data_IF_123062233370
#
_entry.id   IF_123062233370
#
_cell.length_a   1.000
_cell.length_b   1.000
_cell.length_c   1.000
_cell.angle_alpha   90.00
_cell.angle_beta   90.00
_cell.angle_gamma   90.00
#
_symmetry.space_group_name_H-M   'P 1'
#
loop_
_entity.id
_entity.type
_entity.pdbx_description
1 polymer ?
#
# COMPACT_ATOMS: atom_id res chain seq x y z
N UNK A 1 10.25 -11.82 -15.79
CA UNK A 1 9.31 -11.96 -16.91
C UNK A 1 9.95 -13.34 -17.36
N UNK A 2 11.02 -13.34 -18.10
CA UNK A 2 11.42 -14.90 -18.10
C UNK A 2 11.01 -16.00 -17.58
N UNK A 3 11.62 -15.98 -16.33
CA UNK A 3 10.75 -16.75 -15.36
C UNK A 3 8.93 -17.55 -15.81
N UNK A 4 8.58 -16.91 -15.96
CA UNK A 4 6.96 -16.96 -16.54
C UNK A 4 6.74 -17.09 -18.20
N UNK A 5 7.41 -16.95 -18.91
CA UNK A 5 7.39 -16.42 -20.23
C UNK A 5 8.26 -17.62 -21.30
N UNK A 6 9.63 -18.07 -20.50
CA UNK A 6 10.35 -18.99 -21.31
C UNK A 6 9.74 -20.43 -20.50
N UNK A 7 10.23 -21.75 -21.59
CA UNK A 7 10.40 -23.08 -20.89
C UNK A 7 11.40 -23.04 -20.07
N UNK A 8 12.56 -22.61 -20.37
CA UNK A 8 13.84 -22.56 -19.79
C UNK A 8 14.41 -21.48 -19.98
N UNK A 9 15.33 -20.79 -19.26
CA UNK A 9 16.00 -19.45 -19.48
C UNK A 9 17.06 -19.38 -18.66
N UNK A 10 18.46 -18.57 -19.00
CA UNK A 10 19.39 -18.10 -18.39
C UNK A 10 19.56 -16.74 -18.47
N UNK A 11 20.25 -15.83 -17.21
CA UNK A 11 20.11 -14.31 -17.04
C UNK A 11 21.31 -13.94 -16.72
N UNK A 12 22.07 -13.27 -17.26
CA UNK A 12 23.54 -12.55 -16.87
C UNK A 12 22.95 -11.49 -16.06
N UNK A 13 23.06 -10.78 -15.05
CA UNK A 13 22.99 -9.92 -14.55
C UNK A 13 23.98 -9.53 -13.40
N UNK A 14 23.71 -8.06 -13.31
CA UNK A 14 25.19 -7.37 -11.91
C UNK A 14 25.54 -8.15 -10.74
N UNK A 15 24.12 -8.70 -10.16
CA UNK A 15 23.88 -9.27 -8.85
C UNK A 15 23.54 -10.46 -8.77
N UNK A 16 22.56 -11.01 -9.80
CA UNK A 16 22.69 -12.45 -10.17
C UNK A 16 22.64 -13.28 -11.53
N UNK A 17 23.45 -13.98 -11.74
CA UNK A 17 23.91 -15.09 -12.89
C UNK A 17 22.74 -16.18 -12.19
N UNK A 18 21.97 -16.86 -13.67
CA UNK A 18 20.90 -17.61 -13.58
C UNK A 18 21.45 -18.56 -14.57
N UNK A 19 21.95 -19.61 -14.32
CA UNK A 19 21.89 -21.05 -15.97
C UNK A 19 21.13 -21.89 -15.69
N UNK A 20 20.35 -22.31 -17.33
CA UNK A 20 19.18 -22.95 -17.32
C UNK A 20 18.48 -23.36 -16.26
N UNK A 21 17.38 -21.94 -15.81
CA UNK A 21 16.63 -22.83 -15.23
C UNK A 21 15.41 -22.52 -15.40
N UNK A 22 14.41 -24.17 -15.36
CA UNK A 22 13.17 -24.01 -15.57
C UNK A 22 12.26 -23.57 -14.45
N UNK A 23 11.38 -22.60 -14.63
CA UNK A 23 10.23 -22.37 -13.36
C UNK A 23 9.15 -22.87 -13.54
N UNK A 24 8.13 -23.75 -12.64
CA UNK A 24 7.25 -24.55 -13.02
C UNK A 24 6.00 -24.53 -11.25
N UNK A 25 5.04 -24.33 -11.68
CA UNK A 25 4.37 -24.30 -13.12
C UNK A 25 4.50 -22.70 -13.40
N UNK A 26 3.92 -23.19 -14.64
CA UNK A 26 4.00 -21.13 -15.38
C UNK A 26 2.51 -20.60 -15.36
N UNK A 27 2.53 -19.66 -15.40
CA UNK A 27 1.52 -18.63 -15.31
C UNK A 27 0.33 -19.48 -16.51
N UNK A 28 -1.22 -19.12 -16.15
CA UNK A 28 -2.31 -19.31 -16.85
C UNK A 28 -2.63 -17.91 -17.75
N UNK A 29 -2.50 -16.86 -17.07
CA UNK A 29 -2.46 -15.61 -18.00
C UNK A 29 -1.32 -15.19 -18.51
N UNK A 30 -1.75 -14.72 -19.86
CA UNK A 30 -0.81 -14.55 -20.93
C UNK A 30 -0.72 -13.09 -21.08
N UNK A 31 0.00 -12.28 -21.35
CA UNK A 31 1.71 -13.29 -21.46
C UNK A 31 2.03 -13.18 -20.12
N UNK A 32 1.40 -12.46 -19.39
CA UNK A 32 2.32 -12.74 -17.65
C UNK A 32 0.98 -12.51 -17.08
N UNK A 33 1.02 -12.68 -15.61
CA UNK A 33 0.30 -12.33 -14.60
C UNK A 33 0.37 -10.56 -14.51
N UNK A 34 -0.99 -10.11 -14.26
CA UNK A 34 -0.87 -8.34 -13.41
C UNK A 34 0.08 -8.48 -12.57
N UNK A 35 1.39 -7.63 -12.91
CA UNK A 35 2.77 -7.06 -11.82
C UNK A 35 2.36 -5.74 -11.24
N UNK A 36 2.02 -6.04 -9.89
CA UNK A 36 2.13 -4.52 -9.45
C UNK A 36 3.68 -4.58 -8.04
N UNK A 37 4.08 -3.10 -8.03
CA UNK A 37 5.73 -2.66 -7.59
C UNK A 37 5.25 -1.90 -6.35
N UNK A 38 5.24 -2.51 -5.19
CA UNK A 38 4.98 -1.72 -3.68
C UNK A 38 5.87 -0.23 -4.18
N UNK A 39 5.30 0.87 -3.71
CA UNK A 39 6.58 1.68 -4.23
C UNK A 39 6.00 3.25 -2.72
N UNK A 40 7.38 3.91 -2.48
CA UNK A 40 7.36 5.01 -1.77
C UNK A 40 8.18 6.15 -2.45
N UNK A 41 8.80 6.03 -3.48
CA UNK A 41 9.54 6.98 -3.65
C UNK A 41 9.28 7.04 -5.25
N UNK A 42 9.32 8.48 -5.79
CA UNK A 42 9.56 8.78 -7.40
C UNK A 42 10.55 7.77 -8.11
N UNK A 43 11.69 7.56 -7.60
CA UNK A 43 12.00 6.28 -8.81
C UNK A 43 11.48 5.44 -8.91
N UNK A 44 11.14 4.40 -8.17
CA UNK A 44 10.33 3.38 -8.19
C UNK A 44 9.07 3.86 -8.80
N UNK A 45 8.06 4.95 -8.60
CA UNK A 45 6.78 5.23 -9.69
C UNK A 45 7.72 5.65 -11.38
N UNK A 46 8.48 6.66 -11.57
CA UNK A 46 9.58 6.25 -12.81
C UNK A 46 9.85 4.89 -13.14
N UNK A 47 10.74 4.17 -12.76
CA UNK A 47 10.54 2.15 -12.49
C UNK A 47 9.64 1.74 -13.03
N UNK A 48 7.95 1.90 -12.39
CA UNK A 48 7.00 1.41 -12.62
C UNK A 48 6.59 1.71 -14.20
N UNK A 49 6.30 3.33 -14.08
CA UNK A 49 6.57 3.50 -15.50
C UNK A 49 6.80 3.12 -16.61
N UNK A 50 8.60 3.31 -16.73
CA UNK A 50 9.61 2.64 -17.87
C UNK A 50 8.75 1.31 -17.77
N UNK A 51 8.95 0.32 -17.04
CA UNK A 51 8.75 -1.36 -17.23
C UNK A 51 7.38 -1.58 -17.11
N UNK A 52 6.70 -0.21 -17.21
CA UNK A 52 4.96 -0.62 -17.26
C UNK A 52 4.04 -2.17 -16.51
N UNK A 53 4.69 -1.11 -15.11
CA UNK A 53 3.71 -2.39 -14.06
C UNK A 53 3.23 -1.40 -13.28
N UNK A 54 1.88 -2.07 -12.42
CA UNK A 54 1.00 -1.68 -12.18
C UNK A 54 1.68 -1.02 -10.49
N UNK A 55 1.62 -0.16 -9.49
CA UNK A 55 1.66 0.22 -8.16
C UNK A 55 1.05 -0.02 -7.67
N UNK A 56 1.20 -0.27 -6.74
CA UNK A 56 0.78 -0.45 -4.92
C UNK A 56 1.12 0.60 -4.26
N UNK A 57 0.22 1.09 -3.65
CA UNK A 57 0.30 2.37 -2.49
C UNK A 57 0.01 1.80 -0.83
N UNK A 58 1.01 1.24 -0.14
CA UNK A 58 0.70 0.83 1.19
C UNK A 58 0.13 2.40 2.29
N UNK A 59 -0.99 2.61 1.86
CA UNK A 59 -1.32 4.46 2.23
C UNK A 59 -1.33 4.38 4.04
N UNK A 60 -1.56 3.27 4.41
CA UNK A 60 -1.82 2.86 5.99
C UNK A 60 -0.19 4.01 6.92
N UNK A 61 0.61 4.41 6.06
CA UNK A 61 1.61 4.73 6.23
C UNK A 61 2.11 6.46 5.52
N UNK A 62 1.23 6.75 4.87
CA UNK A 62 0.98 7.81 3.79
C UNK A 62 0.35 9.13 4.28
N UNK A 63 0.13 9.65 4.73
CA UNK A 63 -0.63 10.56 4.92
C UNK A 63 -1.58 11.31 3.55
N UNK A 64 -2.38 11.59 3.76
CA UNK A 64 -3.60 12.07 2.41
C UNK A 64 -2.96 13.23 1.56
N UNK A 65 -2.10 13.86 2.13
CA UNK A 65 -1.28 14.82 0.91
C UNK A 65 -0.14 14.48 0.22
N UNK A 66 0.48 13.40 1.27
CA UNK A 66 1.60 12.59 0.37
C UNK A 66 1.12 11.69 -0.58
N UNK A 67 -0.17 10.63 -0.22
CA UNK A 67 -0.89 10.14 -1.31
C UNK A 67 -1.25 10.68 -2.75
N UNK A 68 -1.66 11.72 -2.26
CA UNK A 68 -2.40 12.90 -3.73
C UNK A 68 -1.14 13.14 -4.28
N UNK A 69 0.31 13.25 -3.36
CA UNK A 69 0.97 13.47 -4.56
C UNK A 69 1.94 11.93 -5.16
N UNK A 70 1.99 11.11 -4.74
CA UNK A 70 2.22 10.02 -5.38
C UNK A 70 1.19 9.33 -6.23
N UNK A 71 0.26 9.45 -6.22
CA UNK A 71 -0.74 8.87 -7.26
C UNK A 71 -0.43 10.10 -8.60
N UNK A 72 -0.63 11.55 -8.43
CA UNK A 72 -0.24 11.98 -9.33
C UNK A 72 1.80 11.81 -10.14
N UNK A 73 2.53 11.63 -9.12
CA UNK A 73 4.01 11.01 -9.63
C UNK A 73 3.51 10.18 -10.43
N UNK A 74 2.77 9.03 -9.81
CA UNK A 74 2.65 7.57 -10.76
C UNK A 74 2.09 7.83 -11.99
N UNK A 75 1.28 8.89 -12.40
CA UNK A 75 0.64 9.45 -13.70
C UNK A 75 1.24 10.05 -14.25
N UNK A 76 2.38 10.67 -13.66
CA UNK A 76 3.38 11.16 -14.41
C UNK A 76 4.49 10.52 -15.28
N UNK A 77 4.43 9.19 -14.52
CA UNK A 77 5.75 8.62 -15.03
C UNK A 77 5.25 7.44 -16.28
N UNK A 78 3.90 7.34 -16.02
CA UNK A 78 2.99 6.50 -17.40
C UNK A 78 3.09 7.35 -18.34
N UNK A 79 2.50 9.00 -18.41
CA UNK A 79 2.19 10.13 -19.22
C UNK A 79 4.09 9.96 -20.23
N UNK A 80 4.96 10.24 -18.74
CA UNK A 80 6.25 10.46 -19.31
C UNK A 80 6.84 9.52 -20.68
N UNK A 81 6.61 8.11 -19.98
CA UNK A 81 6.71 6.68 -20.80
C UNK A 81 5.41 6.27 -21.82
N UNK A 82 4.51 7.46 -22.48
CA UNK A 82 3.47 7.22 -23.36
C UNK A 82 2.87 6.11 -23.53
N UNK A 83 2.19 5.01 -21.48
CA UNK A 83 1.80 4.71 -21.35
C UNK A 83 0.03 4.83 -20.94
N UNK A 84 -0.51 3.95 -21.49
CA UNK A 84 -2.27 3.82 -21.63
C UNK A 84 -2.32 4.10 -20.51
N UNK A 85 -3.30 4.93 -19.85
CA UNK A 85 -3.22 5.30 -18.26
C UNK A 85 -4.27 4.39 -18.06
N UNK A 86 -5.50 3.80 -18.98
CA UNK A 86 -6.36 2.92 -18.86
C UNK A 86 -6.11 1.59 -18.25
N UNK A 87 -5.16 1.37 -18.56
CA UNK A 87 -4.19 -0.11 -18.74
C UNK A 87 -3.64 -0.33 -17.65
N UNK A 88 -3.55 0.50 -16.59
CA UNK A 88 -2.85 0.09 -15.41
C UNK A 88 -3.85 0.52 -13.82
N UNK A 89 -3.53 0.07 -13.10
CA UNK A 89 -4.04 0.69 -12.21
C UNK A 89 -2.85 0.48 -10.45
N UNK A 90 -3.71 1.27 -9.88
CA UNK A 90 -2.95 1.79 -8.54
C UNK A 90 -3.65 1.68 -7.45
N UNK A 91 -3.88 -0.16 -7.13
CA UNK A 91 -4.89 0.45 -5.66
C UNK A 91 -4.04 0.25 -4.72
N UNK A 92 -4.54 1.05 -3.59
CA UNK A 92 -4.25 1.74 -2.24
C UNK A 92 -4.57 1.18 -1.21
N UNK A 93 -3.65 0.38 -0.51
CA UNK A 93 -4.27 -0.43 0.97
C UNK A 93 -4.46 0.30 2.45
N UNK A 94 -5.47 0.37 2.87
CA UNK A 94 -5.82 0.90 3.65
C UNK A 94 -6.84 0.26 5.27
N UNK A 95 -6.27 0.31 5.86
CA UNK A 95 -7.04 -0.70 7.36
C UNK A 95 -8.74 -0.13 7.44
N UNK A 96 -9.51 -1.02 7.50
CA UNK A 96 -10.94 -0.22 7.69
C UNK A 96 -11.54 -1.15 8.50
N UNK A 97 -12.19 -0.63 9.09
CA UNK A 97 -12.92 -1.26 10.36
C UNK A 97 -14.13 -0.34 11.21
N UNK A 98 -15.68 -1.09 10.68
CA UNK A 98 -16.95 -0.62 11.16
C UNK A 98 -17.66 -1.62 12.21
N UNK A 99 -18.29 -0.52 12.53
CA UNK A 99 -19.52 -0.77 13.16
C UNK A 99 -20.53 -0.08 13.12
N UNK A 100 -22.19 -0.18 13.05
CA UNK A 100 -22.74 0.32 13.73
C UNK A 100 -23.06 1.82 13.98
N UNK A 101 -22.39 1.84 15.21
CA UNK A 101 -21.88 3.01 16.18
C UNK A 101 -20.22 3.25 15.79
N UNK A 102 -20.25 4.52 15.01
CA UNK A 102 -18.55 4.99 14.50
C UNK A 102 -17.56 4.93 15.64
N UNK A 103 -18.01 5.56 17.30
CA UNK A 103 -17.05 6.11 17.84
C UNK A 103 -16.80 4.75 18.61
N UNK A 104 -17.85 3.48 19.05
CA UNK A 104 -17.18 2.51 19.33
C UNK A 104 -16.41 1.28 18.22
N UNK A 105 -16.63 2.03 16.55
CA UNK A 105 -15.35 1.26 15.78
C UNK A 105 -14.15 1.58 15.94
N UNK A 106 -13.99 2.75 16.37
CA UNK A 106 -12.90 3.50 16.69
C UNK A 106 -12.01 3.39 18.07
N UNK A 107 -12.95 2.87 18.86
CA UNK A 107 -12.26 2.45 20.23
C UNK A 107 -12.35 1.13 20.18
N UNK A 108 -12.76 0.04 19.30
CA UNK A 108 -12.85 -0.80 19.56
C UNK A 108 -10.86 -1.55 18.75
N UNK A 109 -11.01 -0.65 17.89
CA UNK A 109 -9.63 -1.12 17.00
C UNK A 109 -8.10 -0.26 17.24
N UNK A 110 -8.74 0.72 18.21
CA UNK A 110 -7.42 1.41 18.86
C UNK A 110 -6.31 0.87 19.09
N UNK A 111 -6.57 0.01 19.98
CA UNK A 111 -5.25 -0.64 20.61
C UNK A 111 -4.42 -1.38 19.74
N UNK A 112 -4.96 -2.46 18.78
CA UNK A 112 -4.56 -3.50 17.72
C UNK A 112 -4.25 -2.37 16.76
N UNK A 113 -4.77 -1.19 16.36
CA UNK A 113 -3.92 -0.34 15.56
C UNK A 113 -3.05 0.33 15.84
N UNK A 114 -2.58 0.96 17.16
CA UNK A 114 -1.32 1.41 18.12
C UNK A 114 -0.22 0.71 17.72
N UNK A 115 -0.68 -0.61 18.27
CA UNK A 115 0.09 -1.78 18.30
C UNK A 115 0.66 -1.85 17.16
N UNK A 116 0.25 -1.94 16.16
CA UNK A 116 1.63 -1.92 15.00
C UNK A 116 1.94 -0.97 14.65
N UNK A 117 1.76 0.37 14.64
CA UNK A 117 2.60 1.31 14.47
C UNK A 117 4.05 1.54 15.89
N UNK A 118 3.75 0.92 16.76
CA UNK A 118 4.65 0.97 17.70
C UNK A 118 5.79 -0.38 17.64
N UNK A 119 5.17 -1.37 16.79
CA UNK A 119 6.04 -2.54 16.30
C UNK A 119 6.70 -1.92 15.16
N UNK A 120 6.28 -1.27 14.10
CA UNK A 120 7.04 -0.64 12.77
C UNK A 120 8.09 0.72 13.15
N UNK A 121 7.95 1.24 14.38
CA UNK A 121 8.61 2.19 14.96
C UNK A 121 9.84 1.61 15.59
N UNK A 122 9.72 0.56 16.04
CA UNK A 122 10.76 -0.11 17.08
C UNK A 122 11.61 -0.57 15.36
N UNK A 123 11.03 -1.45 15.06
CA UNK A 123 11.55 -2.07 13.42
C UNK A 123 12.30 -0.79 12.75
N UNK A 124 12.02 0.62 12.71
CA UNK A 124 12.65 1.50 11.71
C UNK A 124 13.74 2.16 12.65
N UNK A 125 13.23 2.08 13.61
CA UNK A 125 14.58 2.49 14.58
C UNK A 125 15.75 1.91 14.86
N UNK A 126 15.90 0.18 14.89
CA UNK A 126 17.22 -0.90 14.86
C UNK A 126 17.42 -0.66 13.36
N UNK A 127 16.40 -0.61 12.43
CA UNK A 127 17.27 -0.30 10.74
C UNK A 127 17.80 0.54 10.85
N UNK A 128 17.55 1.58 11.52
CA UNK A 128 18.50 3.40 11.30
C UNK A 128 19.73 2.67 12.11
N UNK A 129 19.67 2.52 13.47
CA UNK A 129 20.80 2.10 14.09
C UNK A 129 22.02 1.71 13.56
N UNK A 130 21.21 0.35 12.44
CA UNK A 130 22.40 -0.10 12.21
C UNK A 130 22.96 0.44 10.42
N UNK A 131 22.22 1.30 10.22
CA UNK A 131 22.72 1.61 9.06
C UNK A 131 24.02 2.89 9.64
N UNK A 132 23.17 3.77 10.75
CA UNK A 132 24.05 4.44 11.26
C UNK A 132 25.66 3.91 11.62
N UNK A 133 25.90 3.09 11.97
CA UNK A 133 26.31 2.52 12.65
C UNK A 133 28.17 1.98 11.42
N UNK A 134 27.47 1.06 10.01
CA UNK A 134 28.15 1.24 8.90
C UNK A 134 28.45 2.59 8.09
N UNK A 135 27.99 3.66 8.74
CA UNK A 135 28.60 4.45 8.12
C UNK A 135 28.16 5.02 6.53
N UNK A 136 27.37 3.97 6.45
CA UNK A 136 26.88 3.85 4.87
C UNK A 136 25.46 4.97 4.55
N UNK A 137 26.12 6.13 3.34
CA UNK A 137 25.66 6.97 2.65
C UNK A 137 24.30 6.46 2.61
N UNK A 138 22.86 6.42 2.79
CA UNK A 138 21.98 6.30 2.33
C UNK A 138 21.83 6.27 0.98
N UNK A 139 20.85 5.33 0.02
CA UNK A 139 20.81 6.33 -1.49
C UNK A 139 19.30 6.49 -1.66
N UNK A 140 19.49 7.42 -2.26
CA UNK A 140 18.06 8.37 -2.33
C UNK A 140 17.10 7.63 -2.05
N UNK A 141 16.63 6.42 -2.99
CA UNK A 141 15.66 5.15 -2.66
C UNK A 141 15.06 4.86 -1.21
N UNK A 142 16.33 5.04 -0.14
CA UNK A 142 15.69 5.20 1.47
C UNK A 142 15.22 6.38 1.81
N UNK A 143 14.79 7.16 1.45
CA UNK A 143 14.24 8.36 2.02
C UNK A 143 12.90 8.34 2.61
N UNK A 144 11.95 7.64 1.80
CA UNK A 144 11.05 7.25 2.25
C UNK A 144 10.85 6.24 3.51
N UNK A 145 11.77 5.96 3.51
CA UNK A 145 12.08 5.07 5.14
C UNK A 145 12.13 5.74 5.55
N UNK A 146 13.39 6.48 5.99
CA UNK A 146 13.44 7.99 6.88
C UNK A 146 12.12 8.63 7.16
N UNK A 147 11.64 9.24 6.21
CA UNK A 147 10.12 10.11 6.42
C UNK A 147 9.31 8.76 7.39
N UNK A 148 8.88 7.40 7.42
CA UNK A 148 7.98 6.96 7.95
C UNK A 148 8.58 6.57 10.02
N UNK A 149 9.81 6.41 9.38
CA UNK A 149 10.67 6.43 10.78
C UNK A 149 10.34 7.92 11.32
N UNK A 150 10.30 8.94 10.55
CA UNK A 150 9.74 10.30 11.53
C UNK A 150 8.32 10.21 11.82
N UNK A 151 7.57 9.74 10.89
CA UNK A 151 5.61 10.11 11.11
C UNK A 151 5.55 8.73 12.54
N UNK A 152 6.41 7.74 12.45
CA UNK A 152 5.82 7.15 14.02
C UNK A 152 5.84 7.23 14.74
N UNK A 153 6.99 8.01 15.16
CA UNK A 153 7.73 8.64 16.44
C UNK A 153 6.60 9.92 17.16
N UNK A 154 5.89 10.19 16.31
CA UNK A 154 4.55 11.28 17.19
C UNK A 154 3.39 11.04 16.54
N UNK A 155 3.20 9.88 16.19
CA UNK A 155 1.60 9.23 15.58
C UNK A 155 1.07 8.89 16.76
N UNK A 156 -0.10 9.72 16.79
CA UNK A 156 -1.29 9.93 17.62
C UNK A 156 -2.35 9.08 16.78
N UNK A 157 -3.36 8.40 17.81
CA UNK A 157 -4.53 7.73 16.95
C UNK A 157 -5.90 8.34 16.34
N UNK A 158 -5.24 9.94 16.91
CA UNK A 158 -6.91 10.78 16.08
C UNK A 158 -5.48 11.34 14.89
N UNK A 159 -4.65 11.28 14.65
CA UNK A 159 -4.03 11.32 13.42
C UNK A 159 -4.59 10.45 12.51
N UNK A 160 -4.30 8.97 13.09
CA UNK A 160 -4.50 7.70 12.33
C UNK A 160 -5.88 7.74 11.64
N UNK A 161 -6.63 7.65 12.87
CA UNK A 161 -8.25 7.91 12.23
C UNK A 161 -8.20 9.11 11.26
N UNK A 162 -8.24 9.82 10.91
CA UNK A 162 -8.05 11.48 10.11
C UNK A 162 -7.34 10.87 8.56
N UNK A 163 -6.42 10.67 8.98
CA UNK A 163 -5.58 10.39 7.14
C UNK A 163 -5.06 9.02 6.92
N UNK A 164 -4.95 8.03 7.53
CA UNK A 164 -4.34 7.10 7.59
C UNK A 164 -5.29 5.73 7.37
N UNK A 165 -6.49 5.60 7.72
CA UNK A 165 -7.34 4.95 7.82
C UNK A 165 -8.62 4.78 7.44
N UNK A 166 -9.65 4.17 7.64
CA UNK A 166 -11.48 4.31 7.37
C UNK A 166 -12.01 3.32 8.92
N UNK A 167 -11.97 4.44 9.99
CA UNK A 167 -12.41 3.75 11.39
C UNK A 167 -13.69 4.75 11.36
N UNK A 168 -14.90 3.62 11.51
CA UNK A 168 -16.07 4.58 11.84
C UNK A 168 -17.45 3.59 11.87
N UNK A 169 -18.66 4.73 11.60
CA UNK A 169 -19.56 3.62 10.61
C UNK A 169 -19.87 3.69 9.35
N UNK A 170 -20.34 2.98 8.56
CA UNK A 170 -20.60 2.94 7.04
C UNK A 170 -21.26 3.89 6.20
N UNK A 171 -21.67 4.83 7.27
CA UNK A 171 -22.31 6.44 6.26
C UNK A 171 -20.93 6.84 6.61
N UNK A 172 -20.03 7.10 7.43
CA UNK A 172 -18.66 7.70 7.52
C UNK A 172 -17.88 7.27 6.65
N UNK A 173 -17.63 5.66 6.29
CA UNK A 173 -16.84 5.62 5.57
C UNK A 173 -17.19 5.25 4.00
N UNK A 174 -18.46 5.83 3.75
CA UNK A 174 -18.70 6.25 2.50
C UNK A 174 -18.31 7.50 2.19
N UNK A 175 -18.50 7.90 2.79
CA UNK A 175 -18.04 9.87 2.80
C UNK A 175 -16.83 9.76 2.96
N UNK A 176 -16.17 9.14 3.70
CA UNK A 176 -14.33 8.83 3.23
C UNK A 176 -13.90 8.50 2.15
N UNK A 177 -14.45 7.40 1.44
CA UNK A 177 -14.17 6.84 0.48
C UNK A 177 -14.39 8.25 -1.29
N UNK A 178 -15.31 8.30 -0.63
CA UNK A 178 -15.95 9.76 -1.65
C UNK A 178 -15.05 10.86 -1.71
N UNK A 179 -14.18 11.38 -0.69
CA UNK A 179 -13.81 12.31 -0.47
C UNK A 179 -11.91 12.00 -0.94
N UNK A 180 -11.46 10.29 -0.91
CA UNK A 180 -10.32 9.93 -1.45
C UNK A 180 -10.32 9.57 -2.60
N UNK A 181 -11.45 9.71 -3.43
CA UNK A 181 -11.85 9.67 -4.78
C UNK A 181 -11.52 10.65 -5.26
N UNK A 182 -12.56 11.62 -4.70
CA UNK A 182 -13.02 12.90 -5.53
C UNK A 182 -11.73 13.85 -5.44
N UNK A 183 -10.83 13.88 -4.39
CA UNK A 183 -10.19 14.88 -3.79
C UNK A 183 -8.55 14.64 -4.00
N UNK A 184 -8.54 13.01 -4.18
CA UNK A 184 -6.91 12.38 -3.90
C UNK A 184 -6.76 11.61 -4.91
N UNK A 185 -7.97 11.27 -6.00
CA UNK A 185 -7.84 10.78 -7.12
C UNK A 185 -7.38 8.86 -6.92
N UNK A 186 -8.03 8.28 -5.30
CA UNK A 186 -8.35 7.12 -5.30
C UNK A 186 -9.45 6.13 -6.11
N UNK A 187 -8.58 5.32 -7.02
CA UNK A 187 -9.79 4.37 -8.15
C UNK A 187 -9.71 3.11 -7.44
N UNK A 188 -8.99 2.56 -6.93
CA UNK A 188 -8.94 0.83 -6.00
C UNK A 188 -8.19 1.30 -4.97
N UNK A 189 -8.97 0.44 -4.07
CA UNK A 189 -8.43 0.36 -2.67
C UNK A 189 -8.33 -1.58 -1.94
N UNK A 190 -7.28 -1.55 -1.42
CA UNK A 190 -7.81 -2.87 -0.71
C UNK A 190 -8.07 -2.80 0.53
N UNK A 191 -8.85 -3.21 1.04
CA UNK A 191 -9.11 -3.18 2.73
C UNK A 191 -8.27 -4.41 3.61
N UNK A 192 -8.05 -3.60 4.51
CA UNK A 192 -7.30 -4.28 5.41
C UNK A 192 -8.09 -4.34 6.23
N UNK A 193 -8.82 -5.60 6.74
CA UNK A 193 -9.94 -6.01 7.78
C UNK A 193 -9.45 -6.19 8.89
N UNK A 194 -8.22 -6.93 9.04
CA UNK A 194 -7.86 -7.74 10.25
C UNK A 194 -7.11 -6.96 10.62
N UNK A 195 -6.99 -6.09 11.31
CA UNK A 195 -6.07 -5.09 12.10
C UNK A 195 -5.52 -5.61 13.23
N UNK A 196 -4.28 -6.14 13.74
CA UNK A 196 -3.49 -6.55 14.57
C UNK A 196 -4.52 -8.08 15.10
N UNK A 197 -4.89 -7.93 16.39
CA UNK A 197 -5.34 -8.77 17.50
C UNK A 197 -6.65 -8.85 17.95
N UNK A 198 -7.26 -8.18 16.84
CA UNK A 198 -8.96 -8.11 16.62
C UNK A 198 -9.65 -9.53 16.71
N UNK A 199 -10.65 -9.28 17.50
CA UNK A 199 -11.54 -10.67 17.94
C UNK A 199 -12.17 -11.09 16.29
N UNK A 200 -12.28 -12.12 15.66
CA UNK A 200 -12.77 -12.87 14.55
C UNK A 200 -14.40 -12.42 14.57
N UNK A 201 -15.10 -12.70 14.88
CA UNK A 201 -16.36 -11.77 15.22
C UNK A 201 -16.64 -10.78 14.79
N UNK A 202 -16.15 -10.21 15.59
CA UNK A 202 -15.75 -8.29 15.02
C UNK A 202 -15.83 -7.68 13.50
N UNK A 203 -14.39 -8.39 13.24
CA UNK A 203 -13.33 -8.28 12.28
C UNK A 203 -14.64 -9.38 10.95
N UNK A 204 -15.11 -10.01 10.93
CA UNK A 204 -16.40 -10.57 10.23
C UNK A 204 -17.72 -9.79 10.12
N UNK A 205 -18.17 -8.96 11.08
CA UNK A 205 -19.30 -8.17 11.09
C UNK A 205 -18.60 -6.82 10.76
N UNK A 206 -17.66 -6.59 11.09
CA UNK A 206 -17.35 -5.38 10.01
C UNK A 206 -17.21 -5.20 8.16
N UNK A 207 -16.20 -6.44 8.03
CA UNK A 207 -16.67 -6.75 6.57
C UNK A 207 -17.61 -6.99 6.34
N UNK A 208 -19.22 -7.48 7.38
CA UNK A 208 -20.21 -7.80 6.13
C UNK A 208 -20.97 -6.51 6.17
N UNK A 209 -21.07 -5.26 7.22
CA UNK A 209 -20.99 -3.92 6.91
C UNK A 209 -20.37 -2.85 6.27
N UNK A 210 -19.54 -3.31 5.40
CA UNK A 210 -18.66 -3.11 4.28
C UNK A 210 -19.10 -3.54 3.32
N UNK A 211 -19.47 -4.93 2.99
CA UNK A 211 -20.35 -5.53 1.84
C UNK A 211 -21.89 -4.74 1.90
N UNK A 212 -22.21 -5.09 2.71
CA UNK A 212 -23.49 -4.44 2.39
C UNK A 212 -24.21 -2.82 2.48
N UNK A 213 -23.56 -2.28 2.99
CA UNK A 213 -23.52 -1.09 3.10
C UNK A 213 -23.06 0.28 2.72
N UNK A 214 -21.75 -0.10 2.37
CA UNK A 214 -20.55 0.73 1.71
C UNK A 214 -20.14 0.61 0.35
N UNK A 215 -19.91 -1.10 0.22
CA UNK A 215 -19.76 -1.24 -1.16
C UNK A 215 -20.59 -0.62 -2.59
N UNK A 216 -22.75 -1.33 -2.40
CA UNK A 216 -23.09 -0.99 -3.07
C UNK A 216 -23.12 1.08 -3.75
N UNK A 217 -22.64 1.69 -2.93
CA UNK A 217 -22.17 3.18 -3.28
C UNK A 217 -21.49 3.29 -4.48
N UNK A 218 -20.92 2.46 -4.52
CA UNK A 218 -19.54 2.60 -5.27
C UNK A 218 -19.60 1.45 -6.89
N UNK A 219 -20.28 0.89 -6.52
CA UNK A 219 -21.09 -0.16 -7.66
C UNK A 219 -21.26 0.03 -9.08
#
# INVERSE_FOLDING_TARGET
RLAWTEEEFSFDGKFHTIDRVRVVPKPVQKPTPPTFVSAFSPDTFDLAGEYGFNLFLPAQVIPVEQLKQAIAGYHAALDKYRRDKSQFRLPVLLPVYLDTDGDRARRDVERSMMSYYDIIGVMMGEMMGRLQKKHAQFPESYKGYLQLGELTKDLNYDFVCRELAIFGSPQEAVERIRFLRDEVGLEDIILWTNVGAMPHDKVCNSMRLFAEQVMPHFA
#
